data_IF_263439950763
#
_entry.id   IF_263439950763
#
_cell.length_a   1.000
_cell.length_b   1.000
_cell.length_c   1.000
_cell.angle_alpha   90.00
_cell.angle_beta   90.00
_cell.angle_gamma   90.00
#
_symmetry.space_group_name_H-M   'P 1'
#
loop_
_entity.id
_entity.type
_entity.pdbx_description
1 polymer ?
#
# COMPACT_ATOMS: atom_id res chain seq x y z
N UNK A 1 -16.87 -4.12 -20.55
CA UNK A 1 -15.70 -3.23 -21.46
C UNK A 1 -14.20 -3.98 -21.78
N UNK A 2 -13.82 -3.98 -22.76
CA UNK A 2 -12.56 -4.51 -23.25
C UNK A 2 -11.23 -3.66 -22.10
N UNK A 3 -10.55 -4.31 -21.52
CA UNK A 3 -9.65 -3.91 -20.60
C UNK A 3 -8.36 -3.63 -21.00
N UNK A 4 -7.64 -2.21 -21.92
CA UNK A 4 -5.94 -3.23 -22.64
C UNK A 4 -5.39 -2.27 -21.73
N UNK A 5 -4.47 -2.96 -21.40
CA UNK A 5 -3.39 -3.05 -19.91
C UNK A 5 -1.96 -2.36 -21.23
N UNK A 6 -1.49 -1.31 -20.82
CA UNK A 6 -0.41 -0.56 -21.15
C UNK A 6 0.71 -1.36 -20.71
N UNK A 7 1.80 -2.28 -22.10
CA UNK A 7 2.54 -2.94 -22.31
C UNK A 7 3.89 -2.41 -22.32
N UNK A 8 4.19 -0.79 -22.50
CA UNK A 8 5.24 -0.50 -22.73
C UNK A 8 5.40 1.09 -23.04
N UNK A 9 6.39 2.01 -22.73
CA UNK A 9 6.15 3.36 -23.27
C UNK A 9 7.34 3.92 -24.25
N UNK A 10 7.20 3.98 -25.25
CA UNK A 10 7.99 4.46 -26.48
C UNK A 10 8.07 5.80 -27.16
N UNK A 11 9.06 6.82 -26.69
CA UNK A 11 8.99 7.88 -27.44
C UNK A 11 7.99 8.85 -26.41
N UNK A 12 7.92 8.51 -24.95
CA UNK A 12 6.63 8.85 -24.10
C UNK A 12 5.35 9.09 -24.82
N UNK A 13 5.23 7.84 -25.15
CA UNK A 13 3.66 7.49 -26.12
C UNK A 13 3.57 6.35 -25.37
N UNK A 14 2.65 5.55 -24.50
CA UNK A 14 2.07 4.65 -24.07
C UNK A 14 1.63 3.44 -24.97
N UNK A 15 2.12 2.16 -25.61
CA UNK A 15 2.03 1.19 -26.10
C UNK A 15 0.90 0.61 -25.14
N UNK A 16 -0.66 -0.61 -25.98
CA UNK A 16 -0.99 -1.30 -25.35
C UNK A 16 -1.01 -2.33 -25.93
N UNK A 17 -1.57 -3.72 -25.04
CA UNK A 17 -1.79 -5.02 -25.63
C UNK A 17 -3.31 -5.28 -25.73
N UNK A 18 -3.66 -6.10 -26.71
CA UNK A 18 -5.30 -6.38 -26.68
C UNK A 18 -5.33 -7.52 -25.84
N UNK A 19 -6.56 -7.59 -25.51
CA UNK A 19 -7.32 -8.04 -23.91
C UNK A 19 -7.12 -10.01 -24.10
N UNK A 20 -6.52 -10.14 -24.79
CA UNK A 20 -6.25 -11.86 -25.20
C UNK A 20 -5.38 -12.24 -26.13
N UNK A 21 -4.40 -11.44 -26.83
CA UNK A 21 -3.54 -11.46 -27.62
C UNK A 21 -2.19 -10.55 -26.87
N UNK A 22 -0.88 -11.79 -27.53
CA UNK A 22 0.21 -10.69 -27.26
C UNK A 22 0.39 -9.28 -28.20
N UNK A 23 -0.34 -9.48 -29.01
CA UNK A 23 -0.19 -8.01 -30.04
C UNK A 23 -0.21 -7.08 -29.57
N UNK A 24 0.71 -5.63 -30.15
CA UNK A 24 0.65 -4.26 -29.95
C UNK A 24 -0.09 -3.85 -30.80
N UNK A 25 -1.24 -3.15 -29.81
CA UNK A 25 -1.96 -2.33 -30.10
C UNK A 25 -1.93 -0.47 -30.23
N UNK A 26 -2.75 0.24 -30.98
CA UNK A 26 -2.30 1.59 -31.23
C UNK A 26 -3.64 2.36 -30.33
N UNK A 27 -3.02 3.36 -29.53
CA UNK A 27 -4.42 3.93 -28.94
C UNK A 27 -5.35 4.61 -30.16
N UNK A 28 -5.00 4.56 -31.30
CA UNK A 28 -5.78 5.15 -32.39
C UNK A 28 -6.98 4.05 -32.85
N UNK A 29 -6.69 2.95 -32.75
CA UNK A 29 -7.02 1.45 -32.89
C UNK A 29 -8.31 1.81 -31.73
N UNK A 30 -7.42 1.51 -30.58
CA UNK A 30 -8.58 1.37 -29.25
C UNK A 30 -9.56 2.57 -29.52
N UNK A 31 -9.24 3.53 -29.65
CA UNK A 31 -10.46 4.56 -30.02
C UNK A 31 -11.08 4.52 -31.07
N UNK A 32 -10.96 3.66 -31.89
CA UNK A 32 -12.01 3.50 -33.28
C UNK A 32 -13.11 2.55 -32.70
N UNK A 33 -12.35 1.60 -31.28
CA UNK A 33 -13.50 0.73 -31.11
C UNK A 33 -14.80 1.03 -29.98
N UNK A 34 -14.54 2.41 -30.00
CA UNK A 34 -14.90 3.05 -28.55
C UNK A 34 -16.16 3.64 -29.48
N UNK A 35 -17.83 3.23 -29.16
CA UNK A 35 -19.04 3.26 -29.43
C UNK A 35 -19.42 5.07 -29.37
N UNK A 36 -19.97 5.65 -30.15
CA UNK A 36 -20.57 7.10 -30.10
C UNK A 36 -20.79 7.25 -28.45
N UNK A 37 -20.71 8.20 -28.22
CA UNK A 37 -21.35 8.05 -26.70
C UNK A 37 -21.00 7.17 -25.55
N UNK A 38 -19.75 6.38 -25.74
CA UNK A 38 -19.28 5.40 -24.60
C UNK A 38 -18.22 6.21 -23.68
N UNK A 39 -17.87 5.76 -22.51
CA UNK A 39 -17.24 6.48 -21.26
C UNK A 39 -15.89 6.25 -21.45
N UNK A 40 -14.54 6.55 -21.65
CA UNK A 40 -13.41 6.19 -21.08
C UNK A 40 -13.17 6.24 -20.13
N UNK A 41 -12.71 4.92 -19.10
CA UNK A 41 -12.94 4.81 -17.73
C UNK A 41 -11.00 5.00 -17.67
N UNK A 42 -10.71 5.72 -17.38
CA UNK A 42 -9.07 5.95 -17.19
C UNK A 42 -8.67 5.26 -15.86
N UNK A 43 -8.41 4.22 -15.82
CA UNK A 43 -7.23 3.25 -14.54
C UNK A 43 -6.20 3.80 -14.00
N UNK A 44 -6.18 4.91 -13.00
CA UNK A 44 -4.81 5.09 -12.56
C UNK A 44 -4.00 4.09 -12.29
N UNK A 45 -2.68 4.20 -12.52
CA UNK A 45 -1.58 3.54 -11.70
C UNK A 45 -2.50 2.84 -10.19
N UNK A 46 -2.51 1.16 -10.04
CA UNK A 46 -2.52 0.92 -8.93
C UNK A 46 -2.03 1.24 -7.97
N UNK A 47 -1.84 2.46 -7.20
CA UNK A 47 -1.02 2.65 -6.08
C UNK A 47 -0.74 1.68 -5.25
N UNK A 48 0.34 0.60 -5.51
CA UNK A 48 0.96 -0.61 -4.86
C UNK A 48 2.68 0.35 -3.99
N UNK A 49 2.49 0.22 -3.13
CA UNK A 49 3.90 0.12 -2.39
C UNK A 49 5.13 -1.17 -2.58
N UNK A 50 6.06 -0.75 -2.58
CA UNK A 50 7.11 -1.86 -3.28
C UNK A 50 7.04 -2.65 -2.37
N UNK A 51 7.61 -4.02 -3.04
CA UNK A 51 7.99 -4.73 -2.23
C UNK A 51 9.24 -4.45 -0.95
N UNK A 52 10.13 -3.51 -1.74
CA UNK A 52 11.04 -3.37 -0.79
C UNK A 52 10.40 -2.32 0.60
N UNK A 53 9.67 -1.46 0.57
CA UNK A 53 8.48 -0.41 0.88
C UNK A 53 8.23 -1.59 2.11
N UNK A 54 7.79 -2.76 1.65
CA UNK A 54 6.80 -3.85 2.50
C UNK A 54 8.01 -4.06 3.48
N UNK A 55 8.86 -4.58 2.77
CA UNK A 55 10.17 -4.71 3.47
C UNK A 55 10.49 -4.59 4.39
N UNK A 56 10.91 -3.33 3.95
CA UNK A 56 11.16 -2.17 5.17
C UNK A 56 10.12 -1.93 6.42
N UNK A 57 8.77 -1.47 6.43
CA UNK A 57 7.93 -1.83 7.45
C UNK A 57 7.65 -2.59 8.00
N UNK A 58 7.41 -4.00 7.24
CA UNK A 58 7.61 -5.24 8.46
C UNK A 58 8.56 -5.79 8.73
N UNK A 59 9.36 -5.89 8.05
CA UNK A 59 10.81 -6.38 8.07
C UNK A 59 11.94 -6.08 8.24
N UNK A 60 11.77 -4.70 8.81
CA UNK A 60 13.22 -3.96 9.57
C UNK A 60 12.44 -3.16 10.95
N UNK A 61 11.46 -2.09 10.46
CA UNK A 61 10.48 -1.51 11.16
C UNK A 61 9.91 -2.18 12.66
N UNK A 62 8.95 -3.10 12.29
CA UNK A 62 8.06 -3.55 13.03
C UNK A 62 8.63 -4.86 13.75
N UNK A 63 9.87 -5.38 12.74
CA UNK A 63 10.53 -6.56 13.47
C UNK A 63 11.74 -5.92 14.52
N UNK A 64 12.22 -4.59 14.35
CA UNK A 64 12.90 -4.62 15.02
C UNK A 64 12.01 -3.69 16.47
N UNK A 65 11.03 -3.40 16.23
CA UNK A 65 10.13 -2.59 17.89
C UNK A 65 10.01 -3.91 18.21
N UNK A 66 9.56 -5.42 17.60
CA UNK A 66 9.50 -6.26 18.36
C UNK A 66 10.07 -7.11 19.72
N UNK A 67 10.97 -7.27 18.23
CA UNK A 67 12.49 -7.93 19.18
C UNK A 67 13.32 -6.65 19.88
N UNK A 68 12.91 -5.49 20.10
CA UNK A 68 13.69 -4.97 21.24
C UNK A 68 12.58 -3.99 22.07
N UNK A 69 11.56 -4.81 22.41
CA UNK A 69 10.58 -4.59 23.23
C UNK A 69 11.00 -5.61 24.69
N UNK A 70 10.88 -4.75 25.63
CA UNK A 70 11.15 -5.72 26.70
C UNK A 70 9.87 -5.71 27.54
N UNK A 71 8.57 -5.15 26.98
CA UNK A 71 7.08 -5.95 27.13
C UNK A 71 6.94 -7.03 26.75
N UNK A 72 7.61 -7.69 25.74
CA UNK A 72 6.89 -8.61 25.26
C UNK A 72 5.60 -8.35 24.07
N UNK A 73 5.32 -7.17 23.42
CA UNK A 73 4.41 -6.69 22.63
C UNK A 73 4.65 -7.77 21.53
N UNK A 74 3.37 -7.52 20.98
CA UNK A 74 3.43 -8.17 19.57
C UNK A 74 3.22 -6.99 18.55
N UNK A 75 3.41 -8.05 17.25
CA UNK A 75 3.58 -7.45 15.79
C UNK A 75 2.11 -6.32 15.66
N UNK A 76 1.20 -6.93 15.88
CA UNK A 76 -0.19 -6.24 15.57
C UNK A 76 -0.26 -5.19 16.57
N UNK A 77 0.38 -5.41 18.17
CA UNK A 77 0.32 -4.49 18.91
C UNK A 77 1.22 -2.82 18.44
N UNK A 78 2.29 -3.43 17.90
CA UNK A 78 3.54 -1.82 17.37
C UNK A 78 2.66 -1.49 15.71
N UNK A 79 2.13 -2.46 14.96
CA UNK A 79 1.83 -1.63 13.57
C UNK A 79 0.17 -0.82 14.65
N UNK A 80 -0.44 -1.16 15.56
CA UNK A 80 -1.60 -0.22 15.84
C UNK A 80 -0.72 1.18 16.28
N UNK A 81 0.52 0.98 17.17
CA UNK A 81 1.45 2.27 18.06
C UNK A 81 1.57 3.23 17.18
N UNK A 82 2.70 2.14 16.67
CA UNK A 82 3.29 3.19 15.34
C UNK A 82 2.72 3.71 14.71
N UNK A 83 1.51 3.70 14.17
CA UNK A 83 0.32 4.28 12.98
C UNK A 83 -0.17 5.37 14.29
N UNK A 84 -0.49 4.86 15.15
CA UNK A 84 -1.03 6.14 16.18
C UNK A 84 0.05 7.21 16.41
N UNK A 85 1.43 6.98 16.90
CA UNK A 85 2.22 7.44 17.08
C UNK A 85 3.56 8.29 16.21
N UNK A 86 3.04 7.45 14.85
CA UNK A 86 4.00 8.27 13.75
C UNK A 86 3.18 8.90 12.41
N UNK A 87 1.76 9.57 13.26
CA UNK A 87 1.26 10.34 12.22
C UNK A 87 0.54 9.32 11.09
N UNK A 88 0.11 8.29 11.19
CA UNK A 88 -0.65 7.29 10.31
C UNK A 88 -1.81 7.85 9.67
N UNK A 89 -2.49 8.94 10.39
CA UNK A 89 -3.59 9.62 9.44
C UNK A 89 -3.36 10.17 8.36
N UNK A 90 -2.35 10.78 8.30
CA UNK A 90 -2.03 11.49 7.31
C UNK A 90 -1.16 10.77 6.27
N UNK A 91 -0.92 9.41 6.20
CA UNK A 91 -0.03 8.65 5.27
C UNK A 91 -0.83 7.17 4.75
N UNK A 92 -2.13 7.01 5.85
CA UNK A 92 -2.16 5.52 5.38
C UNK A 92 -3.57 6.24 5.22
N UNK A 93 -4.09 4.87 4.53
CA UNK A 93 -5.60 4.92 4.06
C UNK A 93 -6.23 4.53 5.49
N UNK A 94 -7.51 5.17 5.28
CA UNK A 94 -8.80 4.84 6.68
C UNK A 94 -9.28 3.01 5.73
N UNK A 95 -9.80 2.23 6.24
CA UNK A 95 -10.50 1.30 5.57
C UNK A 95 -11.60 0.85 7.04
N UNK A 96 -12.98 0.70 6.19
CA UNK A 96 -13.72 0.53 7.35
C UNK A 96 -13.89 -1.05 7.35
N UNK A 97 -13.32 -1.92 8.44
CA UNK A 97 -13.89 -3.13 8.62
C UNK A 97 -15.04 -3.70 9.62
N UNK A 98 -15.77 -4.56 8.86
CA UNK A 98 -17.22 -4.38 9.56
C UNK A 98 -16.59 -6.13 10.41
N UNK A 99 -16.88 -6.07 12.09
CA UNK A 99 -16.86 -7.23 12.93
C UNK A 99 -17.81 -7.29 13.26
N UNK A 100 -18.24 -8.87 13.16
CA UNK A 100 -19.96 -9.23 14.26
C UNK A 100 -19.09 -9.57 15.57
N UNK A 101 -19.66 -8.45 16.49
CA UNK A 101 -19.08 -8.56 18.19
C UNK A 101 -20.17 -9.21 18.46
N UNK A 102 -20.28 -10.26 19.08
CA UNK A 102 -21.11 -11.37 20.20
C UNK A 102 -21.03 -11.06 21.52
N UNK A 103 -22.42 -9.87 21.67
CA UNK A 103 -22.77 -9.41 23.34
C UNK A 103 -23.58 -10.04 23.43
N UNK A 104 -23.38 -11.49 24.57
CA UNK A 104 -24.58 -12.19 25.09
C UNK A 104 -25.17 -13.42 23.87
N UNK A 105 -26.36 -13.33 23.83
CA UNK A 105 -26.83 -13.77 22.72
C UNK A 105 -27.19 -12.95 21.58
N UNK A 106 -27.13 -11.75 21.44
CA UNK A 106 -27.08 -11.09 20.03
C UNK A 106 -25.59 -10.51 19.54
N UNK A 107 -25.23 -11.21 18.28
CA UNK A 107 -24.42 -10.57 17.55
C UNK A 107 -25.01 -9.11 16.93
N UNK A 108 -24.10 -8.09 17.41
CA UNK A 108 -23.98 -6.36 16.45
C UNK A 108 -23.23 -6.78 15.95
N UNK A 109 -23.19 -6.00 14.61
CA UNK A 109 -22.15 -5.48 13.30
C UNK A 109 -21.92 -4.18 13.83
N UNK A 110 -20.80 -4.22 14.10
CA UNK A 110 -19.93 -2.65 14.30
C UNK A 110 -19.03 -2.84 13.28
N UNK A 111 -18.98 -1.16 12.64
CA UNK A 111 -17.46 -1.18 11.59
C UNK A 111 -16.65 -0.37 12.14
N UNK A 112 -15.66 -0.74 12.50
CA UNK A 112 -14.14 -0.17 13.27
C UNK A 112 -13.08 0.15 12.08
N UNK A 113 -13.14 1.62 12.49
CA UNK A 113 -12.18 2.26 11.04
C UNK A 113 -10.93 1.86 11.27
N UNK A 114 -10.11 0.92 10.82
CA UNK A 114 -8.33 0.65 10.25
C UNK A 114 -7.85 1.36 9.56
N UNK A 115 -6.08 1.98 10.08
CA UNK A 115 -4.81 2.22 8.79
C UNK A 115 -4.92 1.25 8.03
N UNK A 116 -4.92 1.23 6.87
CA UNK A 116 -4.32 0.15 5.97
C UNK A 116 -3.04 0.82 4.94
N UNK A 117 -2.10 0.21 4.87
CA UNK A 117 -0.94 0.37 3.80
C UNK A 117 -1.50 -0.51 2.40
N UNK A 118 -2.96 -0.93 2.52
CA UNK A 118 -3.14 -1.33 1.06
C UNK A 118 -3.73 -0.44 0.60
N UNK A 119 -2.91 -0.58 -1.00
CA UNK A 119 -3.68 0.97 -2.03
C UNK A 119 -3.13 2.34 -1.48
N UNK A 120 -2.13 2.69 -0.92
CA UNK A 120 -1.03 3.06 -0.44
C UNK A 120 0.24 3.70 -1.09
N UNK A 121 -0.03 4.82 -1.63
CA UNK A 121 1.02 5.32 -3.06
C UNK A 121 2.39 5.03 -2.07
N UNK A 122 3.60 5.23 -2.92
CA UNK A 122 4.98 4.70 -3.22
C UNK A 122 5.01 5.93 -2.06
N UNK A 123 4.73 7.26 -2.49
CA UNK A 123 5.49 8.29 -1.82
C UNK A 123 4.82 8.63 0.12
N UNK A 124 3.31 8.36 -0.06
CA UNK A 124 3.09 8.51 1.19
C UNK A 124 3.78 7.10 2.40
N UNK A 125 3.78 5.66 1.78
CA UNK A 125 4.69 4.85 2.08
C UNK A 125 5.96 5.46 2.74
N UNK A 126 6.58 5.69 1.53
CA UNK A 126 8.16 6.15 2.44
C UNK A 126 8.37 7.46 3.19
N UNK A 127 7.28 8.62 3.38
CA UNK A 127 6.73 9.13 4.38
C UNK A 127 6.48 8.88 5.52
N UNK A 128 5.78 8.05 5.50
CA UNK A 128 5.33 6.51 6.90
C UNK A 128 6.19 6.28 7.24
N UNK A 129 7.70 5.35 6.62
CA UNK A 129 8.87 4.96 7.41
C UNK A 129 9.60 6.03 7.78
N UNK A 130 9.91 7.49 6.90
CA UNK A 130 10.41 8.22 7.15
C UNK A 130 10.17 8.55 8.57
N UNK A 131 8.74 8.91 8.83
CA UNK A 131 8.29 9.34 10.45
C UNK A 131 8.66 8.21 11.32
N UNK A 132 8.16 7.07 11.02
CA UNK A 132 8.80 6.38 11.97
C UNK A 132 9.81 6.27 12.53
N UNK A 133 11.29 6.01 11.63
CA UNK A 133 12.57 6.15 11.96
C UNK A 133 12.29 7.60 12.37
N UNK A 134 12.36 8.05 12.26
CA UNK A 134 11.79 9.75 13.04
C UNK A 134 12.18 9.76 14.81
N UNK A 135 10.34 9.14 14.60
CA UNK A 135 9.99 8.87 16.00
C UNK A 135 10.81 8.02 16.20
N UNK A 136 11.19 6.87 15.68
CA UNK A 136 12.73 6.04 16.74
C UNK A 136 13.40 7.02 17.25
N UNK A 137 14.25 7.71 17.01
CA UNK A 137 15.32 8.67 17.22
C UNK A 137 14.37 9.42 18.65
N UNK A 138 13.33 10.11 18.80
CA UNK A 138 12.70 10.74 19.52
C UNK A 138 12.51 10.16 20.85
N UNK A 139 12.10 8.90 20.46
CA UNK A 139 11.39 8.32 21.76
C UNK A 139 12.25 6.73 22.08
N UNK A 140 13.55 6.52 21.68
CA UNK A 140 14.83 5.69 21.65
C UNK A 140 14.07 4.61 21.09
N UNK A 141 13.43 4.21 20.41
CA UNK A 141 13.28 2.74 19.59
C UNK A 141 14.11 2.52 18.88
N UNK A 142 14.96 1.08 19.48
CA UNK A 142 15.79 0.83 18.57
C UNK A 142 15.45 0.17 17.62
N UNK A 143 15.60 0.59 16.32
CA UNK A 143 15.16 0.36 14.74
C UNK A 143 16.64 0.47 13.68
N UNK A 144 17.15 -0.96 14.17
CA UNK A 144 18.33 -1.45 13.26
C UNK A 144 18.73 -0.66 11.96
N UNK A 145 19.66 -0.09 11.21
CA UNK A 145 19.48 -0.16 9.82
C UNK A 145 19.06 -1.52 8.92
N UNK A 146 18.34 -1.44 7.98
CA UNK A 146 18.36 -2.56 7.27
C UNK A 146 19.63 -3.24 6.56
N UNK A 147 19.30 -4.55 6.84
CA UNK A 147 20.01 -5.55 6.36
C UNK A 147 21.04 -5.38 5.19
N UNK A 148 22.26 -5.16 4.82
CA UNK A 148 23.00 -5.05 3.76
C UNK A 148 22.23 -5.62 2.36
N UNK A 149 21.41 -6.83 2.36
CA UNK A 149 20.69 -7.45 1.69
C UNK A 149 19.66 -7.00 1.14
N UNK A 150 18.97 -5.79 1.70
CA UNK A 150 17.81 -4.82 1.86
C UNK A 150 18.09 -3.67 0.91
N UNK A 151 19.43 -3.30 1.38
CA UNK A 151 20.26 -2.05 0.35
C UNK A 151 20.49 -2.48 -0.64
N UNK A 152 20.83 -3.57 -1.40
CA UNK A 152 21.32 -3.65 -2.79
C UNK A 152 20.02 -4.01 -3.20
N UNK A 153 20.25 -3.56 -4.97
CA UNK A 153 18.52 -3.68 -5.52
C UNK A 153 18.37 -4.83 -6.26
#
# INVERSE_FOLDING_TARGET
MPTYRVIDIVNCEPVFGKPRSKEVISIKEILADVKFGGALKTLTPLEYITEQQRRWYKGVCLRDLVKNDENGETMDWWDTEVKTKCKGLAYLKKEGIVVELKLGDEITRVTIGRLTTKNVGQKNMSLFIEEILSQSMVRGWNIGPPDPELRAK
#
